data_IF_388717415484
#
_entry.id   IF_388717415484
#
_cell.length_a   1.000
_cell.length_b   1.000
_cell.length_c   1.000
_cell.angle_alpha   90.00
_cell.angle_beta   90.00
_cell.angle_gamma   90.00
#
_symmetry.space_group_name_H-M   'P 1'
#
loop_
_entity.id
_entity.type
_entity.pdbx_description
1 polymer ?
#
# COMPACT_ATOMS: atom_id res chain seq x y z
N UNK A 1 9.17 -9.74 -9.81
CA UNK A 1 9.05 -9.60 -8.46
C UNK A 1 10.23 -9.33 -7.74
N UNK A 2 10.86 -9.29 -6.46
CA UNK A 2 11.99 -9.27 -5.72
C UNK A 2 11.94 -10.52 -4.94
N UNK A 3 12.80 -11.11 -4.93
CA UNK A 3 13.30 -12.31 -4.02
C UNK A 3 13.01 -12.28 -3.01
N UNK A 4 13.09 -10.83 -2.40
CA UNK A 4 12.60 -10.96 -0.70
C UNK A 4 11.34 -10.92 -0.45
N UNK A 5 10.03 -10.33 -1.70
CA UNK A 5 8.73 -10.17 -1.66
C UNK A 5 8.43 -11.90 -1.84
N UNK A 6 8.70 -12.84 -3.01
CA UNK A 6 9.09 -14.20 -3.30
C UNK A 6 9.15 -15.37 -1.77
N UNK A 7 9.57 -14.56 -1.14
CA UNK A 7 10.20 -15.43 0.28
C UNK A 7 9.33 -14.95 1.31
N UNK A 8 9.07 -13.67 1.34
CA UNK A 8 8.06 -13.46 2.77
C UNK A 8 6.53 -14.34 1.89
N UNK A 9 5.98 -14.22 1.09
CA UNK A 9 4.95 -14.73 0.63
C UNK A 9 4.90 -16.11 0.75
N UNK A 10 5.88 -16.73 0.18
CA UNK A 10 5.85 -18.03 0.65
C UNK A 10 6.18 -19.07 2.03
N UNK A 11 6.00 -17.28 3.16
CA UNK A 11 6.33 -17.75 4.38
C UNK A 11 7.85 -18.06 4.64
N UNK A 12 9.07 -18.51 4.06
CA UNK A 12 10.24 -18.84 4.46
C UNK A 12 10.70 -17.47 5.58
N UNK A 13 10.49 -16.36 5.55
CA UNK A 13 10.68 -15.03 6.16
C UNK A 13 9.85 -15.14 7.49
N UNK A 14 10.47 -15.51 8.65
CA UNK A 14 10.15 -14.80 10.19
C UNK A 14 9.10 -13.66 10.42
N UNK A 15 8.42 -13.95 10.72
CA UNK A 15 7.58 -12.29 11.38
C UNK A 15 8.56 -11.35 11.69
N UNK A 16 9.10 -11.37 12.42
CA UNK A 16 9.92 -9.89 12.87
C UNK A 16 10.99 -9.67 11.95
N UNK A 17 11.11 -10.29 11.13
CA UNK A 17 12.04 -9.68 9.55
C UNK A 17 11.22 -9.51 8.70
N UNK A 18 9.67 -9.90 8.69
CA UNK A 18 9.13 -9.05 7.30
C UNK A 18 8.52 -7.86 8.02
N UNK A 19 8.46 -7.52 9.52
CA UNK A 19 8.19 -6.51 9.90
C UNK A 19 9.40 -5.15 10.21
N UNK A 20 10.14 -5.72 10.20
CA UNK A 20 11.76 -5.00 10.36
C UNK A 20 12.01 -4.49 8.62
N UNK A 21 11.51 -5.44 7.74
CA UNK A 21 11.57 -4.23 6.02
C UNK A 21 10.41 -3.62 5.83
N UNK A 22 9.24 -4.26 6.65
CA UNK A 22 7.90 -3.08 5.88
C UNK A 22 8.25 -1.60 6.76
N UNK A 23 8.62 -1.64 7.88
CA UNK A 23 9.37 -0.13 8.41
C UNK A 23 10.53 0.34 7.79
N UNK A 24 11.19 -0.40 7.32
CA UNK A 24 12.21 0.08 6.41
C UNK A 24 11.76 0.51 5.21
N UNK A 25 10.56 0.14 4.41
CA UNK A 25 10.19 0.70 3.32
C UNK A 25 9.67 2.14 3.36
N UNK A 26 8.73 1.69 4.50
CA UNK A 26 7.74 2.94 4.88
C UNK A 26 8.59 3.76 5.39
N UNK A 27 9.60 3.74 6.54
CA UNK A 27 10.66 4.36 6.42
C UNK A 27 11.72 5.68 5.59
N UNK A 28 12.08 4.75 3.81
CA UNK A 28 12.17 4.89 2.79
C UNK A 28 11.18 6.20 2.30
N UNK A 29 9.57 5.91 2.56
CA UNK A 29 8.82 6.39 1.92
C UNK A 29 8.52 7.85 2.78
N UNK A 30 8.75 8.02 3.90
CA UNK A 30 8.48 9.09 4.42
C UNK A 30 9.54 10.00 4.40
N UNK A 31 10.58 9.46 4.23
CA UNK A 31 12.14 10.37 3.66
C UNK A 31 11.95 10.99 1.97
N UNK A 32 11.37 10.38 1.42
CA UNK A 32 10.76 10.60 0.41
C UNK A 32 9.86 11.61 0.37
N UNK A 33 8.80 11.69 0.97
CA UNK A 33 7.81 12.26 1.17
C UNK A 33 8.19 14.23 1.66
N UNK A 34 9.14 13.72 2.78
CA UNK A 34 9.31 14.61 3.05
C UNK A 34 10.46 15.79 3.23
N UNK A 35 11.32 15.06 1.95
CA UNK A 35 12.50 15.63 1.16
C UNK A 35 12.17 16.93 0.96
N UNK A 36 13.37 17.87 1.05
CA UNK A 36 13.55 19.18 0.38
C UNK A 36 12.71 20.27 1.16
N UNK A 37 12.38 21.62 0.71
CA UNK A 37 11.86 22.64 1.34
C UNK A 37 10.46 22.46 1.72
N UNK A 38 9.73 23.13 2.46
CA UNK A 38 8.43 23.09 2.66
C UNK A 38 7.20 23.55 1.46
N UNK A 39 8.21 24.72 0.75
CA UNK A 39 7.71 25.17 -0.42
C UNK A 39 7.59 23.98 -1.26
N UNK A 40 8.57 23.04 -1.75
CA UNK A 40 9.23 21.86 -2.43
C UNK A 40 7.85 21.22 -2.11
N UNK A 41 7.65 20.45 -1.27
CA UNK A 41 6.56 19.33 -0.43
C UNK A 41 5.21 20.06 -0.98
N UNK A 42 4.50 21.34 -0.81
CA UNK A 42 3.33 22.04 -1.13
C UNK A 42 3.40 21.90 -2.65
N UNK A 43 4.32 22.07 -3.42
CA UNK A 43 4.22 22.55 -4.56
C UNK A 43 4.05 21.00 -5.48
N UNK A 44 4.45 19.93 -4.54
CA UNK A 44 4.18 17.95 -5.15
C UNK A 44 3.02 17.68 -4.60
N UNK A 45 2.29 18.76 -3.67
CA UNK A 45 0.96 18.07 -3.38
C UNK A 45 0.00 18.32 -4.15
N UNK A 46 -0.02 19.90 -4.41
CA UNK A 46 -0.85 20.63 -5.45
C UNK A 46 -0.91 19.96 -6.71
N UNK A 47 0.14 19.36 -7.63
CA UNK A 47 0.24 18.65 -8.04
C UNK A 47 -0.53 17.39 -8.40
N UNK A 48 -0.14 16.84 -7.15
CA UNK A 48 -0.92 15.21 -6.88
C UNK A 48 -2.56 15.69 -7.15
N UNK A 49 -2.55 16.83 -6.57
CA UNK A 49 -4.53 16.96 -6.19
C UNK A 49 -4.78 17.73 -7.58
N UNK A 50 -4.35 18.24 -8.66
CA UNK A 50 -4.51 18.60 -9.73
C UNK A 50 -4.84 17.14 -10.25
N UNK A 51 -3.37 16.65 -10.65
CA UNK A 51 -3.70 14.98 -11.12
C UNK A 51 -4.75 14.41 -10.43
N UNK A 52 -5.17 14.01 -9.60
CA UNK A 52 -6.72 13.87 -8.96
C UNK A 52 -8.02 14.08 -8.85
N UNK A 53 -8.21 15.40 -9.57
CA UNK A 53 -9.26 16.20 -10.18
C UNK A 53 -9.36 15.82 -11.44
N UNK A 54 -8.80 15.59 -12.16
CA UNK A 54 -8.62 14.77 -13.73
C UNK A 54 -8.62 13.60 -14.21
N UNK A 55 -8.26 13.09 -13.00
CA UNK A 55 -8.36 11.73 -13.05
C UNK A 55 -10.23 11.21 -12.74
N UNK A 56 -9.99 9.83 -13.71
CA UNK A 56 -11.53 9.13 -13.11
C UNK A 56 -11.43 9.03 -11.38
N UNK A 57 -13.07 9.10 -11.34
CA UNK A 57 -13.42 8.82 -10.20
C UNK A 57 -12.93 7.59 -9.51
N UNK A 58 -12.87 6.24 -10.58
CA UNK A 58 -12.00 4.82 -10.17
C UNK A 58 -11.65 4.23 -11.24
N UNK A 59 -10.05 4.32 -10.62
CA UNK A 59 -9.32 3.32 -11.65
C UNK A 59 -9.56 2.05 -11.88
N UNK A 60 -9.35 0.86 -12.46
CA UNK A 60 -9.28 -0.81 -12.82
C UNK A 60 -10.28 -1.65 -11.85
N UNK A 61 -11.76 -0.94 -11.49
CA UNK A 61 -12.95 -1.18 -11.01
C UNK A 61 -13.09 -2.78 -10.63
N UNK A 62 -12.93 -3.44 -11.90
CA UNK A 62 -13.56 -4.93 -11.57
C UNK A 62 -12.31 -5.56 -11.28
N UNK A 63 -10.84 -5.24 -11.58
CA UNK A 63 -9.81 -5.84 -10.87
C UNK A 63 -9.57 -5.67 -9.56
N UNK A 64 -9.67 -4.50 -8.99
CA UNK A 64 -9.75 -3.98 -7.05
C UNK A 64 -11.68 -5.09 -6.89
N UNK A 65 -12.34 -5.62 -7.51
CA UNK A 65 -13.21 -6.44 -6.69
C UNK A 65 -12.91 -7.78 -6.92
N UNK A 66 -12.09 -7.85 -8.07
CA UNK A 66 -11.25 -9.51 -7.98
C UNK A 66 -10.71 -9.77 -7.38
N UNK A 67 -9.86 -8.43 -7.18
CA UNK A 67 -8.63 -8.73 -6.14
C UNK A 67 -8.89 -8.73 -4.82
N UNK A 68 -9.86 -7.85 -4.11
CA UNK A 68 -9.90 -7.41 -2.56
C UNK A 68 -11.25 -8.20 -2.35
N UNK A 69 -12.31 -7.71 -2.90
CA UNK A 69 -13.61 -7.89 -2.65
C UNK A 69 -14.25 -8.89 -2.77
N UNK A 70 -14.10 -10.05 -3.97
CA UNK A 70 -14.78 -11.54 -4.15
C UNK A 70 -14.29 -12.54 -3.59
N UNK A 71 -14.13 -11.77 -2.17
CA UNK A 71 -13.05 -13.53 -1.22
C UNK A 71 -14.68 -14.15 -0.28
N UNK A 72 -14.57 -15.03 -0.45
CA UNK A 72 -15.89 -16.02 0.26
C UNK A 72 -16.31 -14.94 1.80
N UNK A 73 -17.70 -14.91 1.83
CA UNK A 73 -18.07 -13.68 3.12
C UNK A 73 -17.65 -15.13 4.20
N UNK A 74 -17.68 -16.47 4.07
CA UNK A 74 -17.10 -16.79 5.37
C UNK A 74 -15.62 -17.00 6.05
N UNK A 75 -14.80 -16.80 5.15
CA UNK A 75 -13.38 -16.03 5.32
C UNK A 75 -13.43 -14.70 6.71
N UNK A 76 -14.29 -13.78 6.16
CA UNK A 76 -14.15 -12.56 6.80
C UNK A 76 -14.78 -12.43 8.01
N UNK A 77 -15.37 -13.80 8.40
CA UNK A 77 -16.24 -14.09 9.78
C UNK A 77 -14.95 -14.57 10.53
N UNK A 78 -14.41 -15.40 9.92
CA UNK A 78 -13.21 -15.47 10.79
C UNK A 78 -11.78 -15.38 10.93
N UNK A 79 -11.50 -13.81 10.34
CA UNK A 79 -10.27 -13.14 10.47
C UNK A 79 -10.82 -11.74 10.82
N UNK A 80 -12.16 -11.00 10.62
CA UNK A 80 -12.46 -9.77 11.12
C UNK A 80 -12.50 -9.73 12.79
N UNK A 81 -12.26 -11.18 13.63
CA UNK A 81 -12.93 -11.13 14.48
C UNK A 81 -14.33 -10.67 15.34
N UNK A 82 -14.94 -11.28 16.51
CA UNK A 82 -15.91 -10.48 16.83
C UNK A 82 -15.89 -9.16 16.76
N UNK A 83 -17.69 -8.14 16.79
CA UNK A 83 -17.74 -7.53 16.92
C UNK A 83 -18.42 -7.11 18.22
#
# INVERSE_FOLDING_TARGET
>A
MSLAIDLAEQGWVPDPIVRLGIRHLVKGRLRDLYAGSDHHRLVRFEALMHSLRQSSVALATEAANAQHYEVPTGFFRLILGRH
#
